data_IF_448145525296
#
_entry.id   IF_448145525296
#
_cell.length_a   1.000
_cell.length_b   1.000
_cell.length_c   1.000
_cell.angle_alpha   90.00
_cell.angle_beta   90.00
_cell.angle_gamma   90.00
#
_symmetry.space_group_name_H-M   'P 1'
#
loop_
_entity.id
_entity.type
_entity.pdbx_description
1 polymer ?
#
# COMPACT_ATOMS: atom_id res chain seq x y z
N UNK A 1 -4.94 19.68 24.91
CA UNK A 1 -6.70 19.41 24.48
C UNK A 1 -6.72 19.49 23.03
N UNK A 2 -7.14 18.67 22.09
CA UNK A 2 -7.14 18.79 20.76
C UNK A 2 -8.33 19.83 20.45
N UNK A 3 -7.92 20.46 19.12
CA UNK A 3 -9.45 21.43 18.71
C UNK A 3 -10.25 20.61 18.11
N UNK A 4 -11.53 20.11 18.53
CA UNK A 4 -12.37 19.56 16.93
C UNK A 4 -12.46 20.24 16.07
N UNK A 5 -12.43 19.62 14.95
CA UNK A 5 -12.86 20.53 14.04
C UNK A 5 -14.04 19.79 12.85
N UNK A 6 -14.80 20.13 12.08
CA UNK A 6 -16.06 19.47 10.90
C UNK A 6 -15.65 19.83 9.44
N UNK A 7 -15.17 19.13 8.89
CA UNK A 7 -14.75 19.17 7.24
C UNK A 7 -15.83 18.39 6.55
N UNK A 8 -16.60 18.80 5.30
CA UNK A 8 -17.29 18.03 4.42
C UNK A 8 -15.97 17.72 3.38
N UNK A 9 -16.03 16.40 3.30
CA UNK A 9 -15.45 15.84 1.96
C UNK A 9 -15.87 15.41 1.15
N UNK A 10 -15.70 14.95 -0.35
CA UNK A 10 -16.09 14.21 -1.67
C UNK A 10 -15.55 12.47 -1.03
N UNK A 11 -16.64 12.29 -1.82
CA UNK A 11 -16.65 10.65 -1.67
C UNK A 11 -15.53 9.96 -1.78
N UNK A 12 -14.76 10.47 -2.93
CA UNK A 12 -14.08 10.20 -3.39
C UNK A 12 -12.33 10.25 -2.48
N UNK A 13 -12.08 11.05 -1.83
CA UNK A 13 -11.65 11.65 -0.69
C UNK A 13 -11.85 10.45 0.90
N UNK A 14 -13.27 10.35 0.63
CA UNK A 14 -13.54 9.41 2.72
C UNK A 14 -13.13 7.97 1.58
N UNK A 15 -13.18 7.61 0.25
CA UNK A 15 -12.81 6.28 0.08
C UNK A 15 -11.09 5.83 0.45
N UNK A 16 -10.52 7.02 -0.07
CA UNK A 16 -9.04 6.74 -0.19
C UNK A 16 -8.58 6.78 1.41
N UNK A 17 -9.40 7.53 2.40
CA UNK A 17 -9.07 7.20 4.11
C UNK A 17 -9.39 6.08 4.68
N UNK A 18 -10.49 5.52 3.61
CA UNK A 18 -11.01 3.62 3.96
C UNK A 18 -10.50 3.10 3.30
N UNK A 19 -9.82 3.17 2.57
CA UNK A 19 -8.49 2.58 2.21
C UNK A 19 -7.18 2.48 2.49
N UNK A 20 -6.80 3.52 3.56
CA UNK A 20 -5.40 3.52 3.74
C UNK A 20 -5.98 2.91 5.46
N UNK A 21 -7.11 3.09 5.86
CA UNK A 21 -7.46 2.39 7.41
C UNK A 21 -7.47 0.74 6.89
N UNK A 22 -8.47 0.30 6.02
CA UNK A 22 -8.25 -1.21 5.53
C UNK A 22 -7.15 -2.06 5.43
N UNK A 23 -6.33 -1.29 5.01
CA UNK A 23 -4.62 -1.19 4.89
C UNK A 23 -4.21 -1.33 6.08
N UNK A 24 -4.37 -0.88 7.03
CA UNK A 24 -3.74 -0.49 8.39
C UNK A 24 -2.56 0.60 7.90
N UNK A 25 -2.30 0.94 7.28
CA UNK A 25 -1.69 2.15 6.79
C UNK A 25 -1.76 3.71 8.00
N UNK A 26 -2.99 3.29 8.74
CA UNK A 26 -3.01 4.52 9.92
C UNK A 26 -4.45 3.95 10.63
N UNK A 27 -4.82 4.37 11.73
CA UNK A 27 -5.52 3.54 12.78
C UNK A 27 -6.81 4.47 12.19
N UNK A 28 -6.66 5.88 12.81
CA UNK A 28 -8.02 6.43 12.55
C UNK A 28 -8.61 7.58 11.27
N UNK A 29 -9.71 7.83 11.10
CA UNK A 29 -10.13 8.91 10.14
C UNK A 29 -9.20 10.18 10.35
N UNK A 30 -9.08 10.94 11.73
CA UNK A 30 -7.70 11.65 11.76
C UNK A 30 -6.57 11.52 11.57
N UNK A 31 -5.57 10.37 11.65
CA UNK A 31 -4.86 9.80 11.04
C UNK A 31 -4.72 10.00 9.63
N UNK A 32 -5.63 9.19 8.50
CA UNK A 32 -5.96 9.60 7.74
C UNK A 32 -5.92 10.57 6.82
N UNK A 33 -6.73 11.93 7.57
CA UNK A 33 -7.11 13.03 7.01
C UNK A 33 -5.22 13.89 7.23
N UNK A 34 -4.69 13.62 8.63
CA UNK A 34 -3.03 13.83 8.55
C UNK A 34 -2.27 13.65 7.64
N UNK A 35 -2.25 12.33 7.71
CA UNK A 35 -1.09 11.67 6.49
C UNK A 35 -1.57 12.09 5.28
N UNK A 36 -2.91 12.21 4.51
CA UNK A 36 -3.11 13.00 3.54
C UNK A 36 -2.77 14.44 3.57
N UNK A 37 -2.85 15.39 4.61
CA UNK A 37 -2.49 16.32 4.61
C UNK A 37 -0.84 16.46 4.35
N UNK A 38 -0.17 15.73 4.71
CA UNK A 38 1.78 15.69 5.19
C UNK A 38 2.01 15.22 3.92
N UNK A 39 1.80 14.31 2.87
CA UNK A 39 2.23 14.01 2.20
C UNK A 39 1.43 13.81 0.88
N UNK A 40 0.68 15.10 1.08
CA UNK A 40 -0.25 14.56 -0.62
C UNK A 40 -1.28 13.32 -0.53
N UNK A 41 -2.22 13.79 -1.68
CA UNK A 41 -3.15 12.74 -1.90
C UNK A 41 -2.53 11.91 -2.87
N UNK A 42 -1.81 12.32 -4.19
CA UNK A 42 -1.04 11.28 -5.15
C UNK A 42 0.27 10.73 -4.49
N UNK A 43 0.69 11.23 -3.60
CA UNK A 43 1.57 9.94 -2.45
C UNK A 43 0.81 9.17 -2.47
N UNK A 44 -0.15 9.46 -1.43
CA UNK A 44 -0.91 7.86 -0.39
C UNK A 44 -1.65 7.61 -1.56
N UNK A 45 -2.08 7.56 -2.91
CA UNK A 45 -2.39 6.97 -4.05
C UNK A 45 -1.79 5.90 -4.09
N UNK A 46 -0.39 6.23 -4.33
CA UNK A 46 0.78 5.25 -4.64
C UNK A 46 1.15 4.17 -3.16
N UNK A 47 1.01 4.44 -2.50
CA UNK A 47 1.15 3.98 -0.81
C UNK A 47 -0.02 3.16 -0.93
N UNK A 48 -1.24 3.19 -1.48
CA UNK A 48 -2.31 2.45 -1.99
C UNK A 48 -2.17 1.46 -2.35
N UNK A 49 -1.65 1.78 -3.91
CA UNK A 49 -1.85 1.07 -5.14
C UNK A 49 -0.95 -0.08 -4.81
N UNK A 50 0.47 0.16 -4.12
CA UNK A 50 1.29 -0.63 -3.51
C UNK A 50 1.02 -1.66 -2.47
N UNK A 51 0.57 -1.65 -1.46
CA UNK A 51 -0.20 -2.28 -0.45
C UNK A 51 -1.19 -3.54 -1.44
N UNK A 52 -1.89 -2.65 -2.45
CA UNK A 52 -3.01 -3.59 -3.32
C UNK A 52 -2.05 -4.49 -4.16
N UNK A 53 -1.01 -4.14 -4.69
CA UNK A 53 -0.55 -5.16 -5.44
C UNK A 53 0.27 -6.07 -4.66
N UNK A 54 0.27 -6.32 -3.80
CA UNK A 54 1.85 -6.93 -2.35
C UNK A 54 0.12 -7.84 -2.16
N UNK A 55 -0.72 -7.73 -1.90
CA UNK A 55 -2.18 -8.15 -1.33
C UNK A 55 -2.31 -9.17 -2.51
N UNK A 56 -2.38 -9.04 -3.81
CA UNK A 56 -2.33 -9.36 -5.00
C UNK A 56 -1.83 -10.57 -5.15
N UNK A 57 -0.51 -10.22 -5.08
CA UNK A 57 0.67 -10.93 -5.09
C UNK A 57 0.53 -12.71 -4.21
N UNK A 58 0.89 -11.88 -2.80
CA UNK A 58 0.39 -12.57 -1.77
C UNK A 58 -0.75 -13.77 -2.05
N UNK A 59 -2.19 -13.26 -2.49
CA UNK A 59 -3.42 -14.07 -2.15
C UNK A 59 -3.13 -15.01 -3.78
N UNK A 60 -2.13 -14.71 -4.73
CA UNK A 60 -1.81 -15.65 -5.84
C UNK A 60 -0.61 -16.78 -5.48
N UNK A 61 -0.07 -16.10 -4.48
CA UNK A 61 1.02 -16.93 -4.22
C UNK A 61 0.11 -18.17 -3.18
N UNK A 62 -0.79 -17.24 -2.04
CA UNK A 62 -1.58 -18.65 -1.79
C UNK A 62 -2.21 -19.86 -2.46
N UNK A 63 -3.16 -19.24 -3.82
CA UNK A 63 -3.68 -20.32 -4.13
C UNK A 63 -2.52 -20.74 -5.66
N UNK A 64 -1.52 -20.35 -6.03
CA UNK A 64 -0.84 -20.79 -7.38
C UNK A 64 0.38 -21.84 -6.76
N UNK A 65 0.29 -21.59 -5.16
CA UNK A 65 2.08 -21.63 -5.09
C UNK A 65 3.06 -20.63 -5.19
N UNK A 66 4.52 -21.38 -5.04
CA UNK A 66 5.90 -20.11 -5.29
C UNK A 66 5.74 -20.74 -7.04
N UNK A 67 5.80 -19.64 -7.91
CA UNK A 67 6.05 -19.46 -9.36
C UNK A 67 7.29 -20.43 -9.69
N UNK A 68 7.38 -21.41 -10.73
CA UNK A 68 8.84 -21.91 -11.20
C UNK A 68 9.63 -21.26 -11.51
N UNK A 69 10.83 -20.74 -10.45
CA UNK A 69 11.87 -20.47 -10.77
C UNK A 69 12.42 -20.40 -12.39
N UNK A 70 12.78 -19.55 -13.01
CA UNK A 70 13.51 -19.93 -14.25
C UNK A 70 15.09 -20.51 -14.05
N UNK A 71 15.39 -21.45 -14.60
CA UNK A 71 16.58 -22.37 -14.26
C UNK A 71 18.33 -21.09 -14.56
N UNK A 72 18.03 -20.17 -15.34
CA UNK A 72 18.82 -19.32 -15.52
C UNK A 72 19.62 -18.61 -14.31
N UNK A 73 18.40 -18.48 -13.92
CA UNK A 73 18.88 -17.53 -12.20
C UNK A 73 19.75 -18.38 -11.57
N UNK A 74 20.48 -19.84 -11.71
CA UNK A 74 21.47 -20.14 -10.85
C UNK A 74 22.90 -19.39 -11.46
N UNK A 75 22.99 -19.55 -12.83
CA UNK A 75 23.86 -18.91 -13.48
C UNK A 75 23.85 -17.12 -13.69
N UNK A 76 22.99 -16.26 -13.19
CA UNK A 76 23.46 -14.93 -12.50
C UNK A 76 24.37 -15.15 -11.32
N UNK A 77 23.60 -15.92 -10.36
CA UNK A 77 24.10 -15.88 -8.88
C UNK A 77 25.69 -15.93 -8.97
N UNK A 78 26.29 -16.80 -10.07
CA UNK A 78 27.81 -17.30 -10.46
C UNK A 78 28.37 -15.86 -11.17
N UNK A 79 28.36 -15.01 -11.58
CA UNK A 79 28.69 -14.08 -12.46
C UNK A 79 28.76 -12.56 -11.26
N UNK A 80 28.36 -12.87 -10.05
CA UNK A 80 28.82 -11.63 -9.07
C UNK A 80 29.24 -11.61 -8.25
N UNK A 81 30.12 -12.85 -8.51
CA UNK A 81 30.94 -13.24 -7.55
C UNK A 81 32.65 -13.72 -7.94
N UNK A 82 32.52 -13.49 -8.92
CA UNK A 82 33.84 -13.09 -9.81
C UNK A 82 34.34 -11.49 -10.14
#
# INVERSE_FOLDING_TARGET
MGRVISVRLSDDIINIMNRLISFKIVDSKTEAINYMLEHGIEYTMNVIEKKERSRELLERYLHEGLPELPSDLSDISIMERE
#
